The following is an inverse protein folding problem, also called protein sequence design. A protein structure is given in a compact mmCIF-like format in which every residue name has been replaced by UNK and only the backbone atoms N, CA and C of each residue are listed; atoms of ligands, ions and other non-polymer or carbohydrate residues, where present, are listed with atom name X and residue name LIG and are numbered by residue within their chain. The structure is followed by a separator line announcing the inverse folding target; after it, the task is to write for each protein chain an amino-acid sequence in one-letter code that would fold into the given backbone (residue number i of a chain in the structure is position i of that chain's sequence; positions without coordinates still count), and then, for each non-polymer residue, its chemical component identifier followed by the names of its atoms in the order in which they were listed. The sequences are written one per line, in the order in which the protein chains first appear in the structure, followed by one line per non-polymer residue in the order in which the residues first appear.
data_IF_717563384110
#
_entry.id   IF_717563384110
#
_cell.length_a   1.000
_cell.length_b   1.000
_cell.length_c   1.000
_cell.angle_alpha   90.00
_cell.angle_beta   90.00
_cell.angle_gamma   90.00
#
_symmetry.space_group_name_H-M   'P 1'
#
loop_
_entity.id
_entity.type
_entity.pdbx_description
1 polymer ?
#
# COMPACT_ATOMS: atom_id res chain seq x y z
N UNK A 1 25.16 10.05 5.53
CA UNK A 1 23.71 10.58 5.70
C UNK A 1 23.13 8.90 5.70
N UNK A 2 22.57 7.83 6.92
CA UNK A 2 21.95 6.73 6.06
C UNK A 2 20.63 6.97 6.34
N UNK A 3 20.47 6.68 4.62
CA UNK A 3 18.97 6.61 3.96
C UNK A 3 18.34 5.38 4.27
N UNK A 4 16.97 5.37 4.50
CA UNK A 4 16.23 4.28 4.54
C UNK A 4 15.29 4.23 3.70
N UNK A 5 15.36 2.78 2.72
CA UNK A 5 14.42 2.72 1.65
C UNK A 5 13.06 2.90 2.46
N UNK A 6 12.45 2.62 3.63
CA UNK A 6 11.63 2.03 3.64
C UNK A 6 11.43 2.14 5.61
N UNK A 7 10.53 2.93 6.28
CA UNK A 7 10.29 2.61 7.51
C UNK A 7 9.00 1.70 7.60
N UNK A 8 9.16 1.19 9.08
CA UNK A 8 7.43 0.30 9.43
C UNK A 8 7.62 0.95 11.00
N UNK A 9 5.95 0.39 11.24
CA UNK A 9 5.74 0.06 12.43
C UNK A 9 4.71 -1.24 12.52
N UNK A 10 5.73 -2.12 13.50
CA UNK A 10 4.99 -3.45 14.10
C UNK A 10 3.24 -3.17 14.79
N UNK A 11 2.48 -4.33 14.23
CA UNK A 11 1.50 -3.93 14.66
C UNK A 11 0.59 -3.38 15.39
N UNK A 12 0.61 -2.56 14.82
CA UNK A 12 0.06 -0.89 15.22
C UNK A 12 -1.63 -0.88 15.10
N UNK A 13 -2.05 -2.07 14.56
CA UNK A 13 -3.26 -2.38 14.31
C UNK A 13 -3.28 -3.92 14.61
N UNK A 14 -4.74 -4.14 16.17
CA UNK A 14 -5.01 -5.02 16.77
C UNK A 14 -5.82 -6.01 15.78
N UNK A 15 -6.49 -7.19 16.25
CA UNK A 15 -7.18 -8.16 15.56
C UNK A 15 -8.72 -7.42 14.93
N UNK A 16 -9.11 -6.97 16.24
CA UNK A 16 -10.00 -6.30 16.45
C UNK A 16 -10.03 -5.03 15.46
N UNK A 17 -8.82 -4.41 15.40
CA UNK A 17 -9.41 -3.03 14.48
C UNK A 17 -9.43 -3.44 13.09
N UNK A 18 -8.13 -5.03 12.74
CA UNK A 18 -8.39 -5.13 11.33
C UNK A 18 -9.43 -5.82 11.07
N UNK A 19 -10.45 -6.42 11.68
CA UNK A 19 -11.81 -7.34 11.59
C UNK A 19 -12.42 -5.80 11.32
N UNK A 20 -12.52 -4.60 12.05
CA UNK A 20 -13.21 -3.96 11.75
C UNK A 20 -12.93 -3.18 10.74
N UNK A 21 -11.97 -2.62 10.05
CA UNK A 21 -11.49 -1.74 8.55
C UNK A 21 -12.61 -3.15 7.94
N UNK A 22 -11.84 -4.04 8.08
CA UNK A 22 -12.14 -5.41 6.71
C UNK A 22 -13.70 -4.78 6.40
N UNK A 23 -14.27 -5.00 7.78
CA UNK A 23 -15.94 -5.43 7.49
C UNK A 23 -16.73 -4.24 6.83
N UNK A 24 -15.76 -3.10 7.46
CA UNK A 24 -16.41 -1.40 6.97
C UNK A 24 -16.12 -1.03 5.77
N UNK A 25 -15.34 -1.46 5.30
CA UNK A 25 -14.46 -1.41 3.83
C UNK A 25 -15.59 -2.40 2.98
N UNK A 26 -15.37 -3.87 3.23
CA UNK A 26 -16.20 -4.53 2.46
C UNK A 26 -17.65 -4.30 2.22
N UNK A 27 -18.61 -3.52 3.12
CA UNK A 27 -19.76 -3.17 3.68
C UNK A 27 -20.00 -1.79 2.42
N UNK A 28 -19.08 -1.25 2.02
CA UNK A 28 -19.39 -0.27 2.37
C UNK A 28 -18.50 0.47 0.53
N UNK A 29 -17.30 -0.18 0.44
CA UNK A 29 -16.93 0.10 -1.72
C UNK A 29 -17.27 -1.15 -2.77
N UNK A 30 -17.29 -0.60 -3.52
CA UNK A 30 -17.32 -1.99 -4.24
C UNK A 30 -16.10 -1.81 -4.82
N UNK A 31 -16.29 -3.35 -5.65
CA UNK A 31 -15.06 -4.31 -5.94
C UNK A 31 -14.95 -3.78 -7.44
N UNK A 32 -13.21 -3.08 -7.93
CA UNK A 32 -13.25 -3.12 -9.28
C UNK A 32 -12.44 -3.78 -9.46
N UNK A 33 -12.58 -4.72 -10.70
CA UNK A 33 -11.19 -5.53 -11.54
C UNK A 33 -10.07 -4.98 -12.15
N UNK A 34 -9.22 -5.23 -11.23
CA UNK A 34 -7.79 -5.11 -11.66
C UNK A 34 -6.86 -4.70 -12.31
N UNK A 35 -7.44 -5.56 -13.54
CA UNK A 35 -6.37 -5.11 -15.07
C UNK A 35 -6.59 -3.73 -15.35
N UNK A 36 -8.18 -3.01 -15.07
CA UNK A 36 -8.09 -1.57 -15.63
C UNK A 36 -7.08 0.03 -14.18
N UNK A 37 -6.37 -0.99 -13.40
CA UNK A 37 -5.62 -0.04 -12.27
C UNK A 37 -4.60 -0.26 -11.94
N UNK A 38 -4.02 -1.10 -12.57
CA UNK A 38 -2.70 -2.10 -12.37
C UNK A 38 -1.50 -1.12 -13.82
N UNK A 39 -0.34 -1.02 -13.53
CA UNK A 39 0.25 -1.00 -14.84
C UNK A 39 0.74 -1.95 -15.59
N UNK A 40 1.04 -1.83 -16.34
CA UNK A 40 1.24 -2.73 -17.66
C UNK A 40 2.47 -3.43 -18.29
N UNK A 41 2.75 -4.37 -18.83
CA UNK A 41 4.13 -5.02 -19.64
C UNK A 41 4.14 -3.89 -20.72
N UNK A 42 5.23 -3.87 -21.41
CA UNK A 42 5.61 -3.51 -22.51
C UNK A 42 4.56 -3.91 -23.50
N UNK A 43 4.26 -5.40 -23.90
CA UNK A 43 3.16 -5.78 -24.26
C UNK A 43 1.54 -5.20 -23.99
N UNK A 44 1.28 -4.80 -22.71
CA UNK A 44 -0.10 -4.29 -22.73
C UNK A 44 -0.87 -5.26 -21.56
N UNK A 45 0.18 -6.75 -21.14
CA UNK A 45 -0.45 -7.13 -19.98
C UNK A 45 -0.62 -6.74 -18.91
N UNK A 46 -1.52 -7.13 -18.29
CA UNK A 46 -1.48 -6.59 -16.30
C UNK A 46 -0.72 -7.11 -15.52
N UNK A 47 0.72 -6.46 -14.82
CA UNK A 47 0.73 -6.81 -14.57
C UNK A 47 0.61 -6.67 -12.82
N UNK A 48 -0.72 -7.12 -12.72
CA UNK A 48 -1.63 -7.06 -10.86
C UNK A 48 -2.59 -7.43 -11.00
N UNK A 49 -2.73 -9.03 -10.41
CA UNK A 49 -3.59 -9.90 -10.29
C UNK A 49 -4.04 -9.48 -8.66
N UNK A 50 -5.31 -8.77 -8.50
CA UNK A 50 -6.13 -8.37 -7.41
C UNK A 50 -7.24 -8.24 -7.49
N UNK A 51 -8.29 -8.26 -6.09
CA UNK A 51 -9.73 -7.40 -6.40
C UNK A 51 -8.77 -6.03 -5.69
N UNK A 52 -9.77 -5.13 -6.37
CA UNK A 52 -9.21 -3.65 -5.85
C UNK A 52 -10.77 -2.90 -5.66
N UNK A 53 -10.83 -2.26 -4.13
CA UNK A 53 -11.62 -1.30 -3.76
C UNK A 53 -10.96 -0.06 -3.87
N UNK A 54 -11.57 1.11 -3.96
CA UNK A 54 -10.77 2.55 -4.06
C UNK A 54 -11.58 3.05 -2.71
N UNK A 55 -10.96 3.69 -1.94
CA UNK A 55 -11.11 3.86 -0.77
C UNK A 55 -10.94 5.49 -1.11
N UNK A 56 -12.13 6.23 0.09
CA UNK A 56 -11.77 7.91 0.15
C UNK A 56 -11.45 8.13 1.71
N UNK A 57 -10.15 8.42 2.09
CA UNK A 57 -9.87 8.69 3.09
C UNK A 57 -10.53 9.38 4.02
N UNK A 58 -11.53 10.49 3.72
CA UNK A 58 -12.55 10.71 5.20
C UNK A 58 -13.32 9.31 5.60
N UNK A 59 -13.77 8.27 4.87
CA UNK A 59 -14.53 7.31 5.34
C UNK A 59 -13.58 6.54 6.60
N UNK A 60 -12.45 5.90 5.77
CA UNK A 60 -11.71 5.00 6.76
C UNK A 60 -10.66 5.90 8.20
N UNK A 61 -10.55 7.48 7.90
CA UNK A 61 -9.39 7.73 8.70
C UNK A 61 -10.16 7.81 10.56
N UNK A 62 -11.24 7.63 10.40
CA UNK A 62 -11.99 7.14 12.34
C UNK A 62 -11.72 5.83 12.57
N UNK A 63 -10.98 5.18 11.40
CA UNK A 63 -10.26 3.35 11.83
C UNK A 63 -9.01 3.24 11.63
N UNK A 64 -8.61 4.76 11.25
CA UNK A 64 -7.02 4.29 11.06
C UNK A 64 -6.05 5.16 12.01
N UNK A 65 -6.63 5.81 13.66
CA UNK A 65 -6.45 6.74 14.32
C UNK A 65 -4.86 6.57 14.42
N UNK A 66 -4.55 7.83 14.81
CA UNK A 66 -3.07 7.86 14.65
C UNK A 66 -2.00 7.79 13.37
N UNK A 67 -2.24 7.13 12.43
CA UNK A 67 -1.70 6.26 11.54
C UNK A 67 -0.84 7.64 10.65
N UNK A 68 -1.84 8.59 10.59
CA UNK A 68 -1.22 9.77 9.52
C UNK A 68 -0.32 10.75 10.73
N UNK A 69 -0.50 10.78 11.58
CA UNK A 69 0.56 11.59 12.20
C UNK A 69 1.69 10.49 12.53
N UNK A 70 1.97 9.72 12.86
CA UNK A 70 3.17 9.08 12.78
C UNK A 70 3.84 8.66 11.48
N UNK A 71 3.04 8.96 10.34
CA UNK A 71 3.43 9.35 8.60
C UNK A 71 4.15 10.62 8.60
N UNK A 72 3.81 11.60 9.25
CA UNK A 72 4.14 12.62 9.16
C UNK A 72 5.33 13.04 9.76
N UNK A 73 5.43 12.45 10.69
CA UNK A 73 6.28 12.17 12.06
C UNK A 73 7.66 12.04 11.23
N UNK A 74 7.30 10.59 10.68
CA UNK A 74 8.65 9.60 9.84
C UNK A 74 8.81 10.28 8.88
N UNK A 75 8.15 11.05 8.13
CA UNK A 75 9.05 11.54 7.02
C UNK A 75 9.18 12.69 7.45
N UNK A 76 9.06 13.66 8.26
CA UNK A 76 10.28 14.61 9.00
C UNK A 76 11.47 14.26 9.22
N UNK A 77 11.49 12.81 10.17
CA UNK A 77 12.58 12.33 10.88
C UNK A 77 13.24 11.53 9.54
N UNK A 78 12.41 10.91 8.69
CA UNK A 78 13.50 10.13 7.93
C UNK A 78 13.71 10.21 6.79
N UNK A 79 12.57 10.90 5.92
CA UNK A 79 12.34 10.92 4.39
C UNK A 79 12.43 12.52 3.99
N UNK A 80 12.14 13.38 4.94
CA UNK A 80 12.20 14.88 4.51
C UNK A 80 11.53 15.13 3.38
N UNK A 81 10.32 14.78 2.78
CA UNK A 81 9.66 15.32 1.46
C UNK A 81 9.03 15.99 1.95
N UNK A 82 8.35 17.34 1.50
CA UNK A 82 7.33 17.83 1.34
C UNK A 82 6.40 17.37 1.15
N UNK A 83 5.00 17.37 2.27
CA UNK A 83 4.18 16.03 1.62
C UNK A 83 2.53 17.42 1.84
N UNK A 84 2.08 17.30 0.72
CA UNK A 84 0.54 18.38 1.07
C UNK A 84 -0.15 17.37 2.07
N UNK A 85 -1.29 17.99 2.79
CA UNK A 85 -1.64 17.37 3.81
C UNK A 85 -3.00 16.18 3.09
N UNK A 86 -3.07 14.93 4.11
CA UNK A 86 -4.42 14.20 2.90
C UNK A 86 -5.39 14.65 3.12
N UNK A 87 -6.54 15.40 2.41
CA UNK A 87 -7.35 15.46 1.98
C UNK A 87 -8.77 14.68 1.87
N UNK A 88 -9.42 15.19 2.30
CA UNK A 88 -10.61 13.80 2.12
C UNK A 88 -10.94 13.08 1.04
N UNK A 89 -11.14 13.84 0.02
CA UNK A 89 -10.88 13.04 -1.41
C UNK A 89 -9.72 12.40 -1.69
N UNK A 90 -8.05 12.55 -0.76
CA UNK A 90 -7.15 11.38 -0.99
C UNK A 90 -7.78 10.10 -1.15
N UNK A 91 -7.11 9.46 -1.96
CA UNK A 91 -7.65 7.66 -2.09
C UNK A 91 -6.76 6.90 -1.41
N UNK A 92 -6.91 5.77 -1.23
CA UNK A 92 -6.67 4.62 -1.09
C UNK A 92 -7.13 3.25 -1.99
N UNK A 93 -6.00 2.14 -2.10
CA UNK A 93 -6.56 1.05 -2.67
C UNK A 93 -6.23 -0.10 -1.88
N UNK A 94 -7.79 -0.50 -1.70
CA UNK A 94 -7.92 -2.05 -0.22
C UNK A 94 -7.81 -3.03 -1.21
N UNK A 95 -6.31 -3.65 -1.25
CA UNK A 95 -6.65 -4.99 -2.00
C UNK A 95 -6.42 -6.64 -1.90
N UNK A 96 -6.89 -7.39 -2.47
CA UNK A 96 -7.05 -8.70 -2.02
C UNK A 96 -6.16 -9.49 -3.27
N UNK A 97 -5.26 -9.44 -2.32
CA UNK A 97 -4.64 -10.90 -3.97
C UNK A 97 -4.75 -12.46 -3.08
N UNK A 98 -5.55 -13.23 -4.10
CA UNK A 98 -6.13 -14.30 -3.57
C UNK A 98 -5.36 -15.69 -4.21
N UNK A 99 -4.97 -16.93 -3.76
CA UNK A 99 -4.85 -18.08 -4.08
C UNK A 99 -5.27 -18.50 -5.47
N UNK A 100 -6.18 -17.71 -5.62
CA UNK A 100 -7.01 -18.49 -6.53
C UNK A 100 -6.66 -18.34 -8.27
N UNK A 101 -5.88 -17.09 -8.33
CA UNK A 101 -5.60 -16.35 -9.08
C UNK A 101 -4.07 -15.94 -9.18
N UNK A 102 -3.41 -17.02 -8.14
CA UNK A 102 -2.03 -16.51 -7.94
C UNK A 102 -1.65 -14.67 -7.98
N UNK A 103 -2.67 -14.56 -6.82
CA UNK A 103 -2.57 -13.05 -7.03
C UNK A 103 -1.23 -12.53 -6.55
N UNK A 104 -0.81 -11.55 -7.23
CA UNK A 104 -0.01 -10.54 -7.18
C UNK A 104 0.54 -9.50 -8.09
N UNK A 105 1.55 -8.66 -7.69
CA UNK A 105 1.46 -7.03 -8.81
C UNK A 105 3.27 -7.18 -9.02
N UNK A 106 3.44 -7.51 -10.81
CA UNK A 106 4.92 -6.98 -10.88
C UNK A 106 5.36 -5.84 -10.41
N UNK A 107 6.88 -5.50 -11.12
CA UNK A 107 7.75 -4.95 -10.64
C UNK A 107 6.69 -3.23 -11.36
N UNK A 108 6.65 -2.33 -10.41
CA UNK A 108 6.31 -1.22 -10.83
C UNK A 108 6.71 -0.35 -10.23
N UNK A 109 6.25 1.25 -10.15
CA UNK A 109 6.08 2.48 -9.45
C UNK A 109 4.89 2.94 -9.05
N UNK A 110 4.84 3.48 -7.73
CA UNK A 110 3.69 4.39 -7.55
C UNK A 110 3.83 5.68 -8.35
N UNK A 111 3.03 5.93 -9.43
CA UNK A 111 3.53 7.54 -9.78
C UNK A 111 2.25 8.29 -9.78
N UNK A 112 2.13 9.41 -9.84
CA UNK A 112 0.87 10.15 -9.94
C UNK A 112 0.04 10.32 -11.60
N UNK A 113 -0.86 10.10 -11.56
CA UNK A 113 -1.69 10.58 -12.95
C UNK A 113 -2.02 11.77 -12.69
N UNK A 114 -1.72 12.69 -12.02
CA UNK A 114 -1.89 14.37 -11.95
C UNK A 114 -0.12 15.10 -12.10
N UNK A 115 -1.25 15.68 -12.86
CA UNK A 115 0.28 16.74 -13.67
C UNK A 115 0.80 17.57 -12.59
N UNK A 116 -0.21 18.45 -11.20
CA UNK A 116 0.13 19.07 -10.40
C UNK A 116 0.79 18.55 -9.15
N UNK A 117 1.06 17.11 -9.28
CA UNK A 117 1.95 16.55 -7.98
C UNK A 117 2.54 15.24 -8.41
N UNK A 118 3.14 15.03 -7.45
CA UNK A 118 4.07 13.58 -7.59
C UNK A 118 3.84 13.15 -5.99
N UNK A 119 3.38 11.00 -6.00
CA UNK A 119 3.47 10.61 -5.42
C UNK A 119 4.76 10.44 -4.61
N UNK A 120 4.97 10.88 -2.80
CA UNK A 120 6.38 10.89 -2.62
C UNK A 120 6.11 9.72 -1.68
N UNK A 121 5.57 9.34 -0.87
CA UNK A 121 5.63 8.30 -0.52
C UNK A 121 4.37 7.47 0.00
N UNK A 122 4.43 5.87 -0.29
CA UNK A 122 3.67 4.81 -0.21
C UNK A 122 3.70 4.35 1.04
N UNK A 123 2.35 4.27 1.56
CA UNK A 123 2.24 3.49 3.00
C UNK A 123 1.08 2.45 2.71
N UNK A 124 1.83 1.03 3.18
CA UNK A 124 1.07 -0.12 3.21
C UNK A 124 0.52 -0.45 4.50
N UNK A 125 -0.63 -1.17 5.09
CA UNK A 125 -1.06 -1.77 5.97
C UNK A 125 -1.92 -3.03 5.39
N UNK A 126 -1.01 -4.10 6.45
CA UNK A 126 -1.42 -5.43 6.13
C UNK A 126 -2.33 -5.61 7.07
N UNK A 127 -4.07 -5.92 6.49
CA UNK A 127 -5.22 -6.26 6.78
C UNK A 127 -5.44 -7.24 6.74
N UNK A 128 -4.22 -8.60 6.66
CA UNK A 128 -4.58 -9.55 6.30
C UNK A 128 -5.07 -10.24 7.46
N UNK A 129 -6.63 -10.82 7.85
CA UNK A 129 -7.19 -11.40 8.76
C UNK A 129 -6.93 -12.86 8.97
N UNK A 130 -6.68 -13.69 8.56
CA UNK A 130 -6.08 -15.41 8.30
C UNK A 130 -4.71 -15.26 7.98
N UNK A 131 -4.15 -16.66 8.22
CA UNK A 131 -2.89 -17.42 7.45
C UNK A 131 -2.53 -17.20 5.95
N UNK A 132 -1.49 -16.70 5.34
CA UNK A 132 -1.40 -16.84 4.01
C UNK A 132 -0.11 -17.46 3.73
N UNK A 133 0.51 -17.80 2.58
CA UNK A 133 1.66 -18.32 2.02
C UNK A 133 1.95 -17.53 1.03
N UNK A 134 3.37 -17.14 0.93
CA UNK A 134 3.58 -16.31 -0.41
C UNK A 134 3.28 -14.65 -0.67
N UNK A 135 2.94 -14.05 -1.08
CA UNK A 135 2.51 -12.47 -1.26
C UNK A 135 3.37 -11.24 -0.48
N UNK A 136 4.94 -11.73 -0.54
CA UNK A 136 5.31 -10.92 0.03
C UNK A 136 5.98 -9.28 -0.99
N UNK A 137 6.21 -8.64 -0.38
CA UNK A 137 6.12 -7.45 -0.85
C UNK A 137 7.93 -7.11 -0.86
N UNK A 138 8.19 -6.97 -2.02
CA UNK A 138 9.97 -6.79 -2.30
C UNK A 138 10.31 -5.30 -3.05
N UNK A 139 10.95 -4.85 -2.62
CA UNK A 139 11.71 -3.68 -2.63
C UNK A 139 13.11 -3.56 -3.64
N UNK A 140 13.02 -2.87 -4.75
CA UNK A 140 14.02 -2.88 -5.74
C UNK A 140 15.33 -2.08 -5.00
N UNK A 141 16.71 -2.18 -4.27
CA UNK A 141 17.46 -1.74 -4.02
C UNK A 141 18.87 -2.59 -4.58
N UNK A 142 19.49 -2.03 -6.08
CA UNK A 142 20.46 -2.99 -6.76
C UNK A 142 20.11 -4.50 -6.61
N UNK A 143 19.35 -5.02 -5.34
CA UNK A 143 18.68 -6.45 -5.92
C UNK A 143 17.05 -6.22 -5.01
N UNK A 144 16.55 -7.65 -5.45
CA UNK A 144 15.49 -7.34 -4.76
C UNK A 144 15.95 -7.65 -3.16
N UNK A 145 14.56 -6.87 -2.75
CA UNK A 145 15.17 -6.88 -0.81
C UNK A 145 13.40 -7.50 -0.04
N UNK A 146 13.12 -8.29 0.37
CA UNK A 146 12.12 -8.51 0.97
C UNK A 146 12.02 -7.65 2.45
N UNK A 147 10.86 -7.68 2.36
CA UNK A 147 10.30 -6.85 3.59
C UNK A 147 9.39 -7.49 4.43
N UNK A 148 9.84 -8.07 5.57
CA UNK A 148 9.65 -9.21 6.50
C UNK A 148 8.65 -8.84 7.12
N UNK A 149 8.64 -7.11 7.79
CA UNK A 149 8.06 -6.61 8.85
C UNK A 149 7.14 -5.95 8.08
N UNK A 150 6.56 -6.22 7.15
CA UNK A 150 5.05 -6.16 6.54
C UNK A 150 4.32 -7.45 6.36
N UNK A 151 4.75 -9.04 6.67
CA UNK A 151 4.43 -9.89 7.11
C UNK A 151 3.05 -10.04 8.52
N UNK A 152 3.53 -9.35 9.46
CA UNK A 152 2.57 -9.42 10.68
C UNK A 152 1.19 -8.77 10.36
N UNK A 153 0.29 -9.53 10.74
CA UNK A 153 -1.21 -8.78 10.66
C UNK A 153 -0.98 -7.12 11.41
N UNK A 154 -1.31 -6.16 10.92
CA UNK A 154 -1.65 -4.84 11.05
C UNK A 154 -0.34 -3.99 11.48
N UNK A 155 0.91 -4.82 10.68
CA UNK A 155 1.85 -3.63 10.65
C UNK A 155 1.66 -3.22 9.99
N UNK A 156 2.45 -1.88 9.27
CA UNK A 156 2.92 -0.80 8.38
C UNK A 156 4.38 -0.95 8.09
N UNK A 157 4.27 -0.05 6.15
CA UNK A 157 5.32 0.02 6.13
C UNK A 157 4.85 1.33 5.32
N UNK A 158 5.87 2.26 5.68
CA UNK A 158 6.13 3.27 4.23
C UNK A 158 7.17 3.63 3.50
N UNK A 159 7.25 3.51 2.31
CA UNK A 159 8.38 3.77 1.56
C UNK A 159 8.55 4.67 0.48
N UNK A 160 9.58 5.04 -0.15
CA UNK A 160 9.57 5.82 -1.33
C UNK A 160 8.82 5.49 -2.53
N UNK A 161 8.01 6.20 -2.97
CA UNK A 161 7.17 5.66 -4.15
C UNK A 161 7.86 5.30 -5.29
N UNK A 162 8.83 6.38 -5.58
CA UNK A 162 10.20 5.81 -6.28
C UNK A 162 10.77 4.54 -6.81
N UNK A 163 10.79 4.31 -5.64
CA UNK A 163 11.42 3.10 -5.68
C UNK A 163 10.56 1.74 -5.90
N UNK A 164 11.65 1.01 -6.98
CA UNK A 164 10.59 -0.27 -7.90
C UNK A 164 10.20 -1.21 -7.08
N UNK A 165 8.75 -1.46 -6.94
CA UNK A 165 8.80 -2.51 -6.31
C UNK A 165 7.66 -3.77 -6.56
N UNK A 166 7.02 -4.49 -6.08
CA UNK A 166 6.35 -5.40 -6.39
C UNK A 166 5.95 -6.35 -5.43
N UNK A 167 4.73 -7.17 -5.65
CA UNK A 167 4.01 -7.94 -4.87
C UNK A 167 4.33 -9.87 -5.35
N UNK A 168 4.96 -10.26 -4.26
CA UNK A 168 4.84 -11.97 -5.10
C UNK A 168 3.45 -12.65 -5.17
N UNK A 169 3.24 -13.78 -5.97
CA UNK A 169 2.26 -14.59 -5.79
C UNK A 169 1.98 -14.97 -4.29
N UNK A 170 0.44 -14.67 -4.20
CA UNK A 170 -0.03 -15.94 -2.69
C UNK A 170 -0.31 -17.47 -3.77
N UNK A 171 0.27 -18.34 -2.60
CA UNK A 171 0.38 -19.68 -3.03
C UNK A 171 -0.80 -20.16 -2.21
N UNK A 172 -0.68 -19.70 -1.06
CA UNK A 172 -2.37 -20.17 -0.34
C UNK A 172 -2.75 -19.26 0.55
N UNK A 173 -4.75 -19.11 0.82
CA UNK A 173 -5.65 -18.06 1.24
C UNK A 173 -5.30 -16.60 0.68
N UNK A 174 -5.49 -15.60 1.41
CA UNK A 174 -5.86 -14.11 1.02
C UNK A 174 -4.84 -13.22 1.66
N UNK A 175 -4.20 -12.68 1.02
CA UNK A 175 -3.53 -11.38 1.62
C UNK A 175 -4.40 -9.88 1.30
N UNK A 176 -4.49 -9.32 2.84
CA UNK A 176 -5.12 -8.13 2.41
C UNK A 176 -4.55 -6.57 2.86
N UNK A 177 -4.57 -6.15 2.15
CA UNK A 177 -3.57 -4.32 2.25
C UNK A 177 -4.97 -3.25 2.11
N UNK A 178 -4.16 -2.44 3.15
CA UNK A 178 -5.04 -1.08 2.44
C UNK A 178 -3.77 -0.13 2.55
N UNK A 179 -3.57 0.74 0.61
CA UNK A 179 -2.57 0.67 0.69
C UNK A 179 -3.08 3.10 0.07
N UNK A 180 -2.12 3.81 0.82
CA UNK A 180 -2.50 5.12 1.04
C UNK A 180 -1.54 5.58 -0.10
N UNK A 181 -1.28 6.91 -0.68
CA UNK A 181 -0.43 7.65 -0.98
C UNK A 181 0.02 8.84 -0.47
N UNK A 182 0.99 9.66 -0.67
CA UNK A 182 1.35 10.60 0.15
C UNK A 182 1.87 11.61 -0.97
N UNK A 183 1.03 12.81 -1.84
CA UNK A 183 1.56 13.49 -2.53
C UNK A 183 2.53 14.82 -1.85
N UNK A 184 2.53 15.04 -2.84
CA UNK A 184 3.97 16.76 -2.77
C UNK A 184 4.04 17.41 -4.06
N UNK A 185 4.63 18.52 -3.72
CA UNK A 185 5.23 19.13 -4.89
C UNK A 185 5.90 18.41 -5.99
N UNK A 186 5.46 18.53 -7.44
CA UNK A 186 6.11 17.77 -8.25
C UNK A 186 7.85 18.29 -8.26
N UNK A 187 8.59 16.61 -8.26
CA UNK A 187 10.50 16.76 -8.31
C UNK A 187 10.87 17.73 -9.74
N UNK A 188 11.71 18.53 -9.36
CA UNK A 188 12.21 19.27 -9.73
C UNK A 188 13.82 18.83 -10.27
#
# INVERSE_FOLDING_TARGET
MVTYPYWYWSKIFNKKQIKKINSFILKNFNCIESPERGAHDPRGKPLKSSSVKVISWNKVKPLCTNLIERIYYANREHFGYDLYPMSDISGGNFNVYSEKNRGGYGWHYDESRNECSDIKLTTVINLSDKKFEGGRLEIFRNEPMVVTELNEPGSVIMFKSPLSHRVLPVIKGERKTLVFFMEGPRFK
#
